data_IF_037979413527
#
_entry.id   IF_037979413527
#
_cell.length_a   1.000
_cell.length_b   1.000
_cell.length_c   1.000
_cell.angle_alpha   90.00
_cell.angle_beta   90.00
_cell.angle_gamma   90.00
#
_symmetry.space_group_name_H-M   'P 1'
#
loop_
_entity.id
_entity.type
_entity.pdbx_description
1 polymer ?
#
# COMPACT_ATOMS: atom_id res chain seq x y z
N UNK A 1 1.24 -13.10 -1.40
CA UNK A 1 0.87 -13.13 0.24
C UNK A 1 -0.56 -12.54 0.36
N UNK A 2 -1.22 -11.67 0.13
CA UNK A 2 -2.03 -10.63 0.59
C UNK A 2 -3.26 -11.10 -0.37
N UNK A 3 -3.16 -11.50 -1.92
CA UNK A 3 -3.92 -11.92 -2.26
C UNK A 3 -4.09 -13.11 -2.28
N UNK A 4 -4.08 -14.06 -1.99
CA UNK A 4 -4.87 -15.16 -1.45
C UNK A 4 -5.06 -15.25 -0.27
N UNK A 5 -4.94 -14.43 0.79
CA UNK A 5 -5.95 -14.16 2.21
C UNK A 5 -6.96 -13.82 1.80
N UNK A 6 -7.11 -12.72 0.35
CA UNK A 6 -8.39 -11.82 0.29
C UNK A 6 -9.24 -13.19 -0.44
N UNK A 7 -8.63 -13.82 -1.38
CA UNK A 7 -9.48 -14.84 -2.20
C UNK A 7 -10.19 -16.03 -1.05
N UNK A 8 -9.15 -16.20 -0.03
CA UNK A 8 -10.07 -17.28 1.12
C UNK A 8 -11.14 -16.54 2.31
N UNK A 9 -10.54 -14.70 2.37
CA UNK A 9 -11.91 -14.35 2.98
C UNK A 9 -13.51 -14.39 1.91
N UNK A 10 -13.00 -13.59 1.05
CA UNK A 10 -14.19 -13.73 0.00
C UNK A 10 -14.73 -15.28 -0.72
N UNK A 11 -14.14 -16.33 0.06
CA UNK A 11 -15.08 -17.29 -0.06
C UNK A 11 -15.64 -17.98 1.01
N UNK A 12 -14.82 -17.65 2.17
CA UNK A 12 -15.88 -18.02 3.40
C UNK A 12 -16.90 -16.63 3.42
N UNK A 13 -16.66 -16.08 2.97
CA UNK A 13 -18.38 -15.10 2.66
C UNK A 13 -19.17 -15.19 1.41
N UNK A 14 -20.75 -16.22 1.87
CA UNK A 14 -21.02 -16.20 0.90
C UNK A 14 -21.59 -14.92 -0.08
N UNK A 15 -20.36 -14.21 -1.18
CA UNK A 15 -21.33 -13.29 -2.10
C UNK A 15 -22.30 -13.74 -2.97
N UNK A 16 -23.03 -14.39 -2.43
CA UNK A 16 -24.60 -13.98 -3.15
C UNK A 16 -25.77 -12.94 -2.54
N UNK A 17 -26.15 -12.48 -3.17
CA UNK A 17 -26.76 -11.56 -3.75
C UNK A 17 -26.25 -9.74 -3.13
N UNK A 18 -25.89 -8.95 -3.83
CA UNK A 18 -25.84 -7.72 -3.98
C UNK A 18 -26.04 -7.12 -5.39
N UNK A 19 -26.42 -8.26 -6.72
CA UNK A 19 -26.89 -7.78 -7.85
C UNK A 19 -27.91 -7.15 -7.97
N UNK A 20 -28.27 -5.44 -8.53
CA UNK A 20 -29.02 -5.10 -8.59
C UNK A 20 -29.58 -4.02 -7.43
N UNK A 21 -28.89 -3.28 -6.67
CA UNK A 21 -29.27 -2.31 -6.83
C UNK A 21 -29.04 -1.13 -7.76
N UNK A 22 -29.78 -0.47 -8.36
CA UNK A 22 -29.19 0.29 -9.61
C UNK A 22 -28.60 1.46 -9.31
N UNK A 23 -27.48 1.62 -9.71
CA UNK A 23 -26.53 2.55 -9.42
C UNK A 23 -27.34 3.50 -9.70
N UNK A 24 -27.43 4.19 -8.46
CA UNK A 24 -28.51 6.05 -8.49
C UNK A 24 -26.80 6.50 -8.54
N UNK A 25 -26.60 6.92 -9.57
CA UNK A 25 -25.28 7.89 -9.72
C UNK A 25 -25.93 9.15 -8.54
N UNK A 26 -25.62 8.50 -7.15
CA UNK A 26 -25.47 9.62 -6.38
C UNK A 26 -24.71 10.72 -6.47
N UNK A 27 -24.89 11.78 -5.98
CA UNK A 27 -23.66 12.88 -5.97
C UNK A 27 -22.21 12.51 -5.05
N UNK A 28 -22.10 11.45 -4.83
CA UNK A 28 -20.78 10.96 -4.64
C UNK A 28 -20.05 10.72 -5.59
N UNK A 29 -20.81 9.56 -6.71
CA UNK A 29 -19.96 9.72 -8.14
C UNK A 29 -19.66 11.09 -8.43
N UNK A 30 -20.32 11.70 -8.46
CA UNK A 30 -19.50 13.68 -9.25
C UNK A 30 -18.51 13.26 -8.47
N UNK A 31 -18.79 13.59 -7.30
CA UNK A 31 -17.80 13.80 -6.32
C UNK A 31 -16.06 13.00 -6.15
N UNK A 32 -16.53 12.05 -6.10
CA UNK A 32 -15.30 11.31 -6.43
C UNK A 32 -14.48 11.38 -7.48
N UNK A 33 -15.39 11.56 -8.90
CA UNK A 33 -14.78 11.68 -10.26
C UNK A 33 -14.14 13.10 -10.49
N UNK A 34 -14.43 13.97 -9.61
CA UNK A 34 -13.96 15.16 -8.87
C UNK A 34 -12.48 15.52 -8.41
N UNK A 35 -12.89 14.47 -7.67
CA UNK A 35 -11.50 14.49 -6.44
C UNK A 35 -10.35 13.65 -7.42
N UNK A 36 -10.56 12.48 -7.62
CA UNK A 36 -9.61 11.66 -8.91
C UNK A 36 -9.34 12.58 -10.07
N UNK A 37 -9.84 13.50 -10.68
CA UNK A 37 -9.56 13.98 -11.27
C UNK A 37 -8.63 15.64 -10.99
N UNK A 38 -8.58 15.97 -9.90
CA UNK A 38 -8.04 16.69 -9.18
C UNK A 38 -6.49 16.40 -8.97
N UNK A 39 -6.43 15.05 -8.28
CA UNK A 39 -5.27 14.58 -7.91
C UNK A 39 -4.38 13.71 -9.22
N UNK A 40 -5.46 13.71 -9.87
CA UNK A 40 -4.49 13.66 -11.53
C UNK A 40 -3.64 14.50 -11.81
N UNK A 41 -4.61 16.01 -12.10
CA UNK A 41 -4.34 16.75 -12.63
C UNK A 41 -2.87 17.26 -11.95
N UNK A 42 -2.71 17.45 -10.38
CA UNK A 42 -1.55 17.41 -9.38
C UNK A 42 -0.63 16.50 -9.71
N UNK A 43 -1.16 15.36 -9.77
CA UNK A 43 0.08 14.43 -10.10
C UNK A 43 0.78 14.95 -11.86
N UNK A 44 0.03 15.55 -12.80
CA UNK A 44 0.88 15.69 -13.74
C UNK A 44 1.68 16.94 -13.54
N UNK A 45 1.06 17.59 -12.69
CA UNK A 45 1.59 19.16 -12.20
C UNK A 45 2.80 18.72 -11.61
N UNK A 46 3.02 18.44 -10.96
CA UNK A 46 4.20 17.96 -10.12
C UNK A 46 5.28 17.04 -11.14
N UNK A 47 4.65 16.29 -11.93
CA UNK A 47 5.28 15.40 -12.48
C UNK A 47 6.18 16.44 -13.87
N UNK A 48 5.48 17.45 -13.89
CA UNK A 48 5.64 18.26 -15.22
C UNK A 48 7.22 19.44 -14.70
N UNK A 49 6.65 19.68 -13.68
CA UNK A 49 7.00 21.07 -13.00
C UNK A 49 8.30 20.73 -12.29
N UNK A 50 8.59 19.25 -11.62
CA UNK A 50 9.41 18.43 -11.01
C UNK A 50 10.90 19.31 -11.79
N UNK A 51 11.35 19.70 -11.20
CA UNK A 51 13.40 19.46 -11.98
C UNK A 51 13.80 18.66 -11.88
N UNK A 52 14.16 18.20 -13.07
CA UNK A 52 14.69 16.74 -13.59
C UNK A 52 15.97 16.41 -12.78
N UNK A 53 16.37 17.04 -11.28
CA UNK A 53 17.23 16.73 -10.51
C UNK A 53 16.55 16.02 -9.67
N UNK A 54 15.30 15.33 -9.45
CA UNK A 54 15.03 14.86 -8.91
C UNK A 54 15.59 12.95 -8.22
N UNK A 55 17.01 13.25 -9.47
CA UNK A 55 18.21 12.34 -9.60
C UNK A 55 19.23 12.86 -8.22
N UNK A 56 19.17 13.71 -7.69
CA UNK A 56 19.93 14.11 -6.44
C UNK A 56 19.48 13.69 -5.45
N UNK A 57 18.30 13.42 -4.80
CA UNK A 57 18.08 13.05 -3.61
C UNK A 57 18.23 11.90 -3.15
N UNK A 58 18.74 10.56 -4.16
CA UNK A 58 19.27 9.71 -4.27
C UNK A 58 20.84 9.39 -4.45
N UNK A 59 21.45 9.60 -2.85
CA UNK A 59 23.03 10.25 -3.56
C UNK A 59 23.59 9.10 -4.09
N UNK A 60 24.47 9.99 -5.09
CA UNK A 60 25.72 8.80 -5.75
C UNK A 60 25.11 7.26 -6.00
N UNK A 61 24.40 6.51 -5.84
CA UNK A 61 24.00 5.11 -6.32
C UNK A 61 24.06 5.18 -7.72
N UNK A 62 25.48 4.81 -8.51
CA UNK A 62 25.31 4.44 -9.72
C UNK A 62 24.01 3.74 -10.36
N UNK A 63 23.72 3.93 -11.38
CA UNK A 63 22.31 3.06 -11.90
C UNK A 63 22.75 1.72 -11.74
N UNK A 64 23.91 0.96 -11.73
CA UNK A 64 24.74 -0.37 -11.76
C UNK A 64 24.21 -0.63 -10.27
N UNK A 65 24.41 0.11 -9.25
CA UNK A 65 23.56 -0.15 -7.74
C UNK A 65 22.52 -0.25 -7.86
N UNK A 66 21.53 0.54 -7.81
CA UNK A 66 20.42 0.51 -7.92
C UNK A 66 19.48 -0.73 -8.63
N UNK A 67 19.19 -2.31 -7.68
CA UNK A 67 18.96 -3.38 -7.46
C UNK A 67 19.62 -4.05 -7.76
N UNK A 68 20.65 -4.55 -6.40
CA UNK A 68 21.27 -5.10 -5.82
C UNK A 68 20.64 -4.89 -4.65
N UNK A 69 19.99 -6.61 -4.39
CA UNK A 69 19.35 -6.86 -2.79
C UNK A 69 20.84 -6.61 -1.80
N UNK A 70 22.09 -6.69 -2.13
CA UNK A 70 23.33 -6.40 -0.94
C UNK A 70 23.33 -4.74 -0.88
N UNK A 71 23.14 -4.03 -1.88
CA UNK A 71 22.74 -2.78 -1.74
C UNK A 71 22.02 -2.50 -0.24
N UNK A 72 20.58 -3.08 -1.05
CA UNK A 72 19.38 -2.66 -0.51
C UNK A 72 19.86 -2.80 1.24
N UNK A 73 20.06 -4.05 1.41
CA UNK A 73 20.34 -4.59 2.82
C UNK A 73 20.90 -3.55 3.54
N UNK A 74 22.47 -3.77 2.77
CA UNK A 74 23.16 -2.60 3.17
C UNK A 74 22.34 -1.33 4.25
N UNK A 75 21.76 -0.62 3.06
CA UNK A 75 21.15 0.87 4.24
C UNK A 75 20.44 0.34 5.12
N UNK A 76 19.00 -0.97 4.65
CA UNK A 76 18.11 -1.45 5.67
C UNK A 76 18.59 -1.61 6.95
N UNK A 77 19.97 -1.89 6.94
CA UNK A 77 21.02 -2.35 8.01
C UNK A 77 21.50 -1.34 9.08
N UNK A 78 21.45 -0.59 8.31
CA UNK A 78 22.51 0.91 8.53
C UNK A 78 22.05 2.25 8.75
N UNK A 79 21.46 2.55 7.64
CA UNK A 79 21.22 4.25 7.92
C UNK A 79 19.05 3.83 8.24
N UNK A 80 18.53 2.93 7.97
CA UNK A 80 17.20 3.09 7.73
C UNK A 80 16.71 1.92 8.88
N UNK A 81 17.61 1.64 10.25
CA UNK A 81 17.57 0.79 10.74
C UNK A 81 16.56 0.91 11.74
N UNK A 82 16.38 1.92 12.62
CA UNK A 82 14.93 2.41 12.93
C UNK A 82 13.61 2.68 12.11
N UNK A 83 13.54 2.24 11.18
CA UNK A 83 11.84 2.30 10.65
C UNK A 83 11.93 1.05 10.03
N UNK A 84 13.01 0.09 10.28
CA UNK A 84 12.86 -1.30 9.71
C UNK A 84 12.59 -1.96 11.07
N UNK A 85 13.24 -1.41 11.97
CA UNK A 85 12.66 -2.63 13.87
C UNK A 85 11.31 -2.05 13.71
N UNK A 86 10.44 -0.96 13.34
CA UNK A 86 9.08 -0.37 13.40
C UNK A 86 8.70 -1.31 12.83
N UNK A 87 8.92 -1.72 11.24
CA UNK A 87 8.01 -2.32 10.29
C UNK A 87 7.83 -3.69 10.88
N UNK A 88 9.36 -4.36 11.83
CA UNK A 88 9.15 -5.62 11.88
C UNK A 88 8.40 -5.71 13.21
N UNK A 89 8.37 -4.80 14.45
CA UNK A 89 7.32 -5.03 15.09
C UNK A 89 5.46 -4.33 14.74
N UNK A 90 6.00 -3.65 13.55
CA UNK A 90 4.29 -3.77 12.88
C UNK A 90 4.20 -5.36 12.45
N UNK A 91 4.51 -6.02 11.95
CA UNK A 91 4.41 -7.27 11.43
C UNK A 91 4.24 -7.94 12.99
N UNK A 92 4.94 -7.95 13.52
CA UNK A 92 4.95 -9.15 14.98
C UNK A 92 3.06 -8.64 15.12
N UNK A 93 2.83 -7.43 15.73
CA UNK A 93 1.73 -6.67 16.12
C UNK A 93 0.26 -7.70 15.29
N UNK A 94 0.38 -7.16 14.16
CA UNK A 94 -0.32 -7.65 12.44
C UNK A 94 -0.68 -9.04 12.92
N UNK A 95 0.46 -9.93 13.41
CA UNK A 95 0.16 -11.43 12.94
C UNK A 95 -0.63 -11.89 15.18
N UNK A 96 -0.21 -10.80 15.61
CA UNK A 96 -0.98 -11.29 16.98
C UNK A 96 -1.95 -11.06 17.22
N UNK A 97 -2.20 -9.73 16.59
CA UNK A 97 -3.76 -9.14 16.47
C UNK A 97 -4.36 -10.16 15.11
N UNK A 98 -3.74 -10.28 14.23
CA UNK A 98 -4.96 -11.31 13.58
C UNK A 98 -5.37 -12.70 14.39
N UNK A 99 -4.17 -13.16 14.99
CA UNK A 99 -4.75 -14.59 15.89
C UNK A 99 -5.66 -14.15 16.96
N UNK A 100 -5.54 -13.19 17.46
CA UNK A 100 -6.15 -13.12 18.38
C UNK A 100 -7.93 -12.73 18.57
N UNK A 101 -8.02 -12.07 17.36
CA UNK A 101 -9.17 -11.89 16.11
C UNK A 101 -9.97 -13.20 15.87
N UNK A 102 -8.91 -13.64 14.89
CA UNK A 102 -9.42 -15.15 14.73
C UNK A 102 -9.88 -16.25 15.87
N UNK A 103 -8.87 -16.07 17.27
CA UNK A 103 -9.89 -17.07 18.22
C UNK A 103 -11.34 -16.83 18.65
N UNK A 104 -11.99 -17.91 17.77
CA UNK A 104 -12.92 -17.81 18.77
C UNK A 104 -13.28 -18.26 20.16
N UNK A 105 -13.74 -17.62 20.93
CA UNK A 105 -14.64 -18.05 21.86
C UNK A 105 -15.38 -19.27 21.78
N UNK A 106 -14.53 -20.50 22.27
CA UNK A 106 -15.53 -21.50 22.48
C UNK A 106 -16.15 -21.33 23.70
N UNK A 107 -17.61 -21.11 23.79
CA UNK A 107 -18.65 -21.26 24.83
C UNK A 107 -19.52 -22.52 25.00
#
# INVERSE_FOLDING_TARGET
>A
AVMVLFLFVIMLINVRLEQRLPQRFTGQTAVAVALSAILLVEIIQVALAAPRTLGSVAGNLTAKEVGRVQTLAGLLFTKYVLPFEVATILLLVAIVGGIYLAKRKIR
#
